data_IF_453114245437
#
_entry.id   IF_453114245437
#
_cell.length_a   1.000
_cell.length_b   1.000
_cell.length_c   1.000
_cell.angle_alpha   90.00
_cell.angle_beta   90.00
_cell.angle_gamma   90.00
#
_symmetry.space_group_name_H-M   'P 1'
#
loop_
_entity.id
_entity.type
_entity.pdbx_description
1 polymer ?
#
# COMPACT_ATOMS: atom_id res chain seq x y z
N UNK A 1 17.53 30.54 -6.41
CA UNK A 1 17.42 29.25 -5.82
C UNK A 1 16.52 29.15 -4.73
N UNK A 2 15.81 28.17 -3.96
CA UNK A 2 16.01 27.81 -2.75
C UNK A 2 16.07 26.66 -1.71
N UNK A 3 17.53 27.48 -1.09
CA UNK A 3 18.23 26.07 -0.28
C UNK A 3 17.60 25.30 0.25
N UNK A 4 18.02 24.29 0.74
CA UNK A 4 17.80 23.91 1.73
C UNK A 4 16.16 22.96 2.46
N UNK A 5 15.26 23.42 1.06
CA UNK A 5 13.94 22.97 1.33
C UNK A 5 13.42 21.69 1.11
N UNK A 6 13.41 20.66 2.14
CA UNK A 6 13.21 18.74 2.08
C UNK A 6 11.91 18.72 1.49
N UNK A 7 10.89 19.52 1.89
CA UNK A 7 9.86 19.23 2.02
C UNK A 7 8.79 20.31 1.02
N UNK A 8 7.71 19.67 0.33
CA UNK A 8 6.53 20.26 -0.42
C UNK A 8 5.64 21.07 0.63
N UNK A 9 5.75 21.97 0.05
CA UNK A 9 4.29 22.91 0.94
C UNK A 9 2.99 22.66 0.68
N UNK A 10 2.53 21.71 -0.70
CA UNK A 10 1.24 21.10 -0.82
C UNK A 10 -0.24 22.80 -0.58
N UNK A 11 0.75 23.70 -1.08
CA UNK A 11 -0.05 25.10 -0.76
C UNK A 11 -0.93 24.86 0.12
N UNK A 12 -0.49 24.29 1.34
CA UNK A 12 -0.97 24.94 2.59
C UNK A 12 0.08 25.74 3.76
N UNK A 13 -0.16 25.95 4.83
CA UNK A 13 0.58 26.61 5.40
C UNK A 13 0.66 25.26 6.85
N UNK A 14 1.90 25.81 7.67
CA UNK A 14 2.61 24.57 8.17
C UNK A 14 1.62 23.81 9.21
N UNK A 15 0.65 24.44 9.81
CA UNK A 15 -0.11 23.91 11.04
C UNK A 15 -0.95 22.31 9.99
N UNK A 16 -1.75 22.98 9.00
CA UNK A 16 -2.83 22.60 8.08
C UNK A 16 -1.86 21.02 7.36
N UNK A 17 -0.41 21.75 6.77
CA UNK A 17 0.13 20.82 6.31
C UNK A 17 0.78 19.35 7.21
N UNK A 18 0.88 20.30 8.68
CA UNK A 18 1.15 18.67 9.80
C UNK A 18 -0.10 18.05 9.98
N UNK A 19 -1.23 19.02 9.97
CA UNK A 19 -2.58 17.87 10.91
C UNK A 19 -2.81 17.02 9.74
N UNK A 20 -2.66 17.66 8.13
CA UNK A 20 -2.88 16.62 7.30
C UNK A 20 -1.93 15.68 7.13
N UNK A 21 -0.84 15.44 7.30
CA UNK A 21 0.33 14.39 6.87
C UNK A 21 -0.29 13.34 8.19
N UNK A 22 -0.34 14.18 9.67
CA UNK A 22 -0.75 13.02 10.41
C UNK A 22 -1.66 12.40 10.54
N UNK A 23 -3.44 13.30 9.71
CA UNK A 23 -4.35 12.47 9.32
C UNK A 23 -4.30 10.49 8.36
N UNK A 24 -3.07 11.31 7.32
CA UNK A 24 -2.93 10.59 6.30
C UNK A 24 -2.14 9.34 7.15
N UNK A 25 -1.29 9.42 7.83
CA UNK A 25 -0.58 8.42 8.58
C UNK A 25 -1.40 7.52 9.50
N UNK A 26 -2.13 8.50 10.33
CA UNK A 26 -3.61 7.37 10.58
C UNK A 26 -4.23 6.30 9.74
N UNK A 27 -4.77 7.47 8.96
CA UNK A 27 -5.71 6.24 7.77
C UNK A 27 -4.97 5.42 7.54
N UNK A 28 -3.34 5.48 7.04
CA UNK A 28 -2.55 4.07 6.11
C UNK A 28 -2.63 2.92 7.30
N UNK A 29 -2.04 3.40 8.53
CA UNK A 29 -1.82 2.51 9.63
C UNK A 29 -2.89 1.72 9.85
N UNK A 30 -4.58 2.46 10.27
CA UNK A 30 -5.75 2.20 10.05
C UNK A 30 -6.56 1.34 9.57
N UNK A 31 -6.09 1.70 8.96
CA UNK A 31 -6.45 1.04 7.06
C UNK A 31 -6.50 -0.74 7.29
N UNK A 32 -7.49 -1.58 7.10
CA UNK A 32 -7.65 -3.05 7.26
C UNK A 32 -6.53 -3.39 5.84
N UNK A 33 -6.57 -2.75 4.76
CA UNK A 33 -5.76 -3.19 3.75
C UNK A 33 -4.38 -2.42 3.83
N UNK A 34 -4.22 -1.94 4.94
CA UNK A 34 -2.75 -0.73 5.15
C UNK A 34 -2.20 -0.11 3.90
N UNK A 35 -3.26 0.80 3.06
CA UNK A 35 -3.39 0.68 2.46
C UNK A 35 -4.05 1.90 1.70
N UNK A 36 -3.81 3.45 0.96
CA UNK A 36 -4.78 4.51 1.15
C UNK A 36 -4.32 5.30 -0.40
N UNK A 37 -5.37 5.65 -0.92
CA UNK A 37 -5.22 6.28 -2.55
C UNK A 37 -5.31 7.81 -1.92
N UNK A 38 -4.12 7.99 -2.77
CA UNK A 38 -4.17 9.75 -2.45
C UNK A 38 -3.49 10.48 -3.98
N UNK A 39 -3.28 11.95 -3.90
CA UNK A 39 -2.50 12.34 -4.73
C UNK A 39 -0.73 12.07 -4.78
N UNK A 40 0.00 11.99 -5.86
CA UNK A 40 1.28 11.86 -5.70
C UNK A 40 2.18 12.78 -5.13
N UNK A 41 1.90 13.83 -4.78
CA UNK A 41 2.69 14.86 -4.37
C UNK A 41 2.54 14.62 -2.56
N UNK A 42 1.23 13.79 -2.21
CA UNK A 42 0.47 14.14 -0.40
C UNK A 42 1.77 12.51 -0.37
N UNK A 43 1.30 11.41 -1.60
CA UNK A 43 1.86 10.00 -1.60
C UNK A 43 3.52 10.82 -0.78
N UNK A 44 4.61 11.17 -1.46
CA UNK A 44 5.88 11.31 -1.75
C UNK A 44 6.34 12.26 -0.71
N UNK A 45 5.57 13.09 0.35
CA UNK A 45 5.45 13.96 1.62
C UNK A 45 5.54 12.86 2.70
N UNK A 46 3.98 11.73 2.45
CA UNK A 46 3.63 11.10 3.74
C UNK A 46 5.19 10.05 4.18
N UNK A 47 5.70 9.53 2.89
CA UNK A 47 6.60 8.69 2.67
C UNK A 47 7.55 8.55 4.01
N UNK A 48 8.53 9.74 4.19
CA UNK A 48 9.38 9.78 5.22
C UNK A 48 8.64 10.18 6.19
N UNK A 49 7.52 10.92 6.40
CA UNK A 49 6.29 11.35 7.83
C UNK A 49 6.55 9.53 8.43
N UNK A 50 5.64 8.82 7.93
CA UNK A 50 5.62 7.29 8.49
C UNK A 50 6.46 6.55 8.75
N UNK A 51 7.49 6.60 7.44
CA UNK A 51 8.89 5.73 7.82
C UNK A 51 9.58 5.72 8.89
N UNK A 52 9.82 7.62 10.08
CA UNK A 52 10.35 7.74 10.99
C UNK A 52 9.51 7.22 12.03
N UNK A 53 8.17 7.04 11.79
CA UNK A 53 7.54 6.65 13.00
C UNK A 53 7.67 5.36 13.39
N UNK A 54 7.42 4.00 11.85
CA UNK A 54 7.46 3.07 11.86
C UNK A 54 9.31 2.58 12.07
N UNK A 55 10.65 3.12 12.11
CA UNK A 55 11.19 3.47 12.63
C UNK A 55 11.59 3.44 14.45
N UNK A 56 10.87 4.42 14.73
CA UNK A 56 10.74 4.57 16.39
C UNK A 56 10.12 3.40 16.78
N UNK A 57 9.46 3.10 16.37
CA UNK A 57 8.48 1.21 16.91
C UNK A 57 9.73 0.50 16.52
N UNK A 58 10.53 -0.23 15.26
CA UNK A 58 11.34 -0.86 15.33
C UNK A 58 12.62 -0.76 16.10
N UNK A 59 13.07 0.49 16.21
CA UNK A 59 14.24 0.55 17.66
C UNK A 59 13.33 -0.09 18.90
N UNK A 60 12.02 0.55 19.32
CA UNK A 60 11.80 -0.08 20.38
C UNK A 60 11.71 -1.72 20.83
N UNK A 61 11.43 -2.32 19.54
CA UNK A 61 10.91 -3.59 19.67
C UNK A 61 12.65 -4.25 19.44
N UNK A 62 13.44 -3.71 19.23
CA UNK A 62 15.31 -3.91 19.08
C UNK A 62 15.67 -3.70 20.06
N UNK A 63 14.91 -3.26 21.62
CA UNK A 63 15.96 -3.12 22.94
C UNK A 63 15.73 -4.13 23.40
N UNK A 64 16.56 -4.56 24.49
CA UNK A 64 16.72 -5.68 24.94
C UNK A 64 17.73 -4.83 26.22
N UNK A 65 17.70 -5.75 27.57
CA UNK A 65 18.30 -5.44 28.48
C UNK A 65 17.46 -4.92 29.87
N UNK A 66 17.66 -4.64 31.18
CA UNK A 66 16.82 -3.79 32.04
C UNK A 66 16.75 -2.82 31.60
N UNK A 67 17.46 -1.57 31.20
CA UNK A 67 17.46 -0.09 30.91
C UNK A 67 15.96 -0.63 29.53
N UNK A 68 15.77 -1.47 29.45
CA UNK A 68 14.70 -1.48 27.71
C UNK A 68 13.28 -0.74 28.12
N UNK A 69 12.44 -0.81 28.89
CA UNK A 69 11.53 -0.35 29.39
C UNK A 69 11.42 1.39 28.99
N UNK A 70 12.19 2.26 30.32
CA UNK A 70 12.45 3.45 30.33
C UNK A 70 12.21 4.07 28.73
N UNK A 71 13.39 3.10 27.58
CA UNK A 71 13.93 3.84 26.56
C UNK A 71 12.64 3.28 25.57
N UNK A 72 11.95 2.28 25.45
CA UNK A 72 11.25 2.16 24.83
C UNK A 72 9.52 3.20 25.01
N UNK A 73 9.64 3.75 26.09
CA UNK A 73 8.61 4.45 26.59
C UNK A 73 8.72 5.60 25.81
N UNK A 74 10.00 6.23 26.46
CA UNK A 74 10.44 7.49 25.66
C UNK A 74 10.20 7.42 23.68
N UNK A 75 10.52 6.05 22.99
CA UNK A 75 10.28 5.96 21.67
C UNK A 75 8.65 6.01 21.38
N UNK A 76 7.78 5.69 22.30
CA UNK A 76 6.90 5.55 21.85
C UNK A 76 6.14 6.89 22.25
N UNK A 77 6.67 7.72 23.12
CA UNK A 77 6.22 9.70 23.62
C UNK A 77 6.53 9.93 21.96
N UNK A 78 8.03 9.94 21.79
CA UNK A 78 8.36 10.53 19.93
C UNK A 78 7.32 10.34 19.21
N UNK A 79 6.64 9.01 19.01
CA UNK A 79 6.26 8.40 17.68
C UNK A 79 4.56 8.92 18.14
N UNK A 80 4.58 9.34 19.46
CA UNK A 80 2.48 10.44 19.72
C UNK A 80 2.69 11.00 18.57
N UNK A 81 3.95 12.02 18.45
CA UNK A 81 3.68 13.50 18.04
C UNK A 81 3.31 13.26 16.22
N UNK A 82 3.68 11.81 15.60
CA UNK A 82 3.40 11.57 14.57
C UNK A 82 1.95 11.48 13.80
N UNK A 83 0.86 11.07 15.41
CA UNK A 83 -0.34 11.17 15.37
C UNK A 83 -1.22 12.47 16.10
N UNK A 84 -2.78 12.21 15.76
CA UNK A 84 -3.36 13.20 16.50
C UNK A 84 -3.85 11.87 18.12
N UNK A 85 -2.77 11.41 18.88
CA UNK A 85 -3.05 11.08 19.92
C UNK A 85 -3.56 12.36 20.76
N UNK A 86 -4.45 12.55 20.98
CA UNK A 86 -5.24 13.37 22.10
C UNK A 86 -4.64 14.05 23.50
N UNK A 87 -5.45 14.76 24.07
CA UNK A 87 -4.98 15.01 25.53
C UNK A 87 -4.44 13.85 26.08
N UNK A 88 -2.93 13.51 26.56
CA UNK A 88 -2.47 12.62 27.97
C UNK A 88 -3.19 12.78 29.08
N UNK A 89 -4.44 13.13 28.92
CA UNK A 89 -5.01 13.29 30.43
C UNK A 89 -5.45 12.24 30.42
N UNK A 90 -5.38 11.31 31.36
CA UNK A 90 -5.79 10.00 31.78
C UNK A 90 -7.65 10.27 32.34
N UNK A 91 -8.28 9.93 31.61
CA UNK A 91 -9.70 9.69 32.20
C UNK A 91 -9.47 8.69 33.04
N UNK A 92 -8.95 9.13 34.28
CA UNK A 92 -9.28 8.21 34.66
C UNK A 92 -11.16 7.75 35.49
N UNK A 93 -11.36 7.02 35.21
CA UNK A 93 -13.14 6.04 35.44
C UNK A 93 -13.63 6.82 33.33
N UNK A 94 -13.82 5.78 33.16
CA UNK A 94 -15.38 5.41 33.32
C UNK A 94 -15.83 3.99 32.31
N UNK A 95 -15.94 3.06 32.64
CA UNK A 95 -16.54 1.94 31.87
C UNK A 95 -16.29 0.82 32.81
N UNK A 96 -17.85 -0.01 32.52
CA UNK A 96 -17.42 -1.48 33.30
C UNK A 96 -16.55 -2.25 33.45
N UNK A 97 -16.48 -3.14 34.43
CA UNK A 97 -15.50 -3.91 35.09
C UNK A 97 -15.01 -5.30 34.17
N UNK A 98 -14.50 -5.38 33.68
CA UNK A 98 -14.15 -6.76 32.67
C UNK A 98 -14.10 -6.35 31.04
N UNK A 99 -14.45 -5.06 30.54
CA UNK A 99 -14.81 -4.83 29.34
C UNK A 99 -13.39 -4.30 28.54
N UNK A 100 -12.68 -4.44 27.81
CA UNK A 100 -11.47 -3.98 27.10
C UNK A 100 -12.11 -2.53 26.29
N UNK A 101 -11.60 -0.73 26.54
CA UNK A 101 -12.25 -0.25 26.16
C UNK A 101 -12.04 -0.35 24.82
N UNK A 102 -12.26 0.69 24.18
CA UNK A 102 -11.95 1.23 22.97
C UNK A 102 -11.08 1.89 22.72
N UNK A 103 -10.26 2.56 21.83
CA UNK A 103 -9.40 3.30 21.75
C UNK A 103 -9.82 4.99 21.69
N UNK A 104 -9.35 5.55 22.43
CA UNK A 104 -10.22 7.29 22.66
C UNK A 104 -9.75 7.70 21.58
N UNK A 105 -8.78 8.04 20.88
CA UNK A 105 -9.42 8.45 19.54
C UNK A 105 -8.37 7.46 18.19
N UNK A 106 -8.83 7.82 16.66
CA UNK A 106 -7.96 6.99 15.95
C UNK A 106 -6.31 7.24 15.83
N UNK A 107 -5.76 8.23 16.54
CA UNK A 107 -4.30 8.27 16.88
C UNK A 107 -3.89 7.58 17.79
N UNK A 108 -4.53 7.35 18.53
CA UNK A 108 -4.65 6.35 19.94
C UNK A 108 -4.59 5.01 18.97
N UNK A 109 -5.13 4.36 18.77
CA UNK A 109 -5.66 3.11 17.75
C UNK A 109 -4.52 3.09 16.98
N UNK A 110 -3.33 3.96 16.10
CA UNK A 110 -2.74 3.88 15.04
C UNK A 110 -1.46 3.86 16.02
N UNK A 111 -1.15 4.50 17.01
CA UNK A 111 0.20 4.19 17.79
C UNK A 111 0.41 2.83 18.47
N UNK A 112 -0.72 2.44 18.87
CA UNK A 112 -1.24 0.78 19.84
C UNK A 112 -0.22 -0.07 18.57
N UNK A 113 -1.27 0.16 17.28
CA UNK A 113 -0.85 -0.75 16.26
C UNK A 113 0.03 -0.55 15.68
N UNK A 114 0.81 0.75 15.72
CA UNK A 114 2.57 0.81 15.26
C UNK A 114 3.45 0.16 16.04
N UNK A 115 3.47 -0.03 17.05
CA UNK A 115 4.31 -0.52 18.56
C UNK A 115 3.91 -2.44 18.63
N UNK A 116 2.48 -2.76 18.23
CA UNK A 116 2.17 -3.93 18.89
C UNK A 116 2.16 -4.83 17.39
N UNK A 117 2.26 -4.67 16.22
CA UNK A 117 2.15 -5.29 15.05
C UNK A 117 3.31 -5.08 14.48
N UNK A 118 3.92 -3.29 13.77
CA UNK A 118 4.73 -3.41 12.91
C UNK A 118 6.13 -2.98 13.33
N UNK A 119 5.84 -2.90 14.73
CA UNK A 119 7.38 -3.15 15.12
C UNK A 119 7.94 -4.13 15.13
N UNK A 120 7.50 -5.23 15.54
CA UNK A 120 7.64 -6.68 14.83
C UNK A 120 7.80 -7.27 13.99
N UNK A 121 7.23 -6.84 12.71
CA UNK A 121 6.64 -7.23 11.52
C UNK A 121 8.35 -6.39 10.81
N UNK A 122 8.50 -5.16 11.18
CA UNK A 122 10.07 -4.70 10.86
C UNK A 122 10.83 -4.52 10.94
N UNK A 123 11.19 -5.73 12.13
CA UNK A 123 12.02 -5.76 13.05
C UNK A 123 13.84 -5.89 12.36
N UNK A 124 13.63 -6.96 11.52
CA UNK A 124 14.63 -7.16 10.74
C UNK A 124 15.27 -5.99 9.47
N UNK A 125 13.89 -5.37 8.93
CA UNK A 125 13.65 -4.42 7.57
C UNK A 125 14.75 -3.09 8.02
N UNK A 126 15.73 -2.57 7.35
CA UNK A 126 16.46 -1.53 7.40
C UNK A 126 16.06 -0.55 6.94
N UNK A 127 15.09 -0.34 6.30
CA UNK A 127 14.01 0.91 5.55
C UNK A 127 13.23 0.23 4.69
N UNK A 128 12.62 1.53 4.21
CA UNK A 128 11.50 1.42 2.90
C UNK A 128 10.62 0.72 3.26
N UNK A 129 9.48 0.72 4.36
CA UNK A 129 8.43 0.13 4.89
C UNK A 129 7.07 0.72 4.00
N UNK A 130 7.31 2.02 2.84
CA UNK A 130 6.35 1.89 2.39
C UNK A 130 6.65 1.52 0.96
N UNK A 131 5.66 1.56 -0.15
CA UNK A 131 5.24 1.59 -1.45
C UNK A 131 4.58 2.53 -1.94
N UNK A 132 4.75 3.24 -3.05
CA UNK A 132 4.32 3.92 -3.92
C UNK A 132 3.99 3.82 -5.27
N UNK A 133 2.42 3.40 -5.69
CA UNK A 133 1.83 2.96 -7.00
C UNK A 133 1.20 3.96 -7.64
N UNK A 134 1.65 4.52 -9.08
CA UNK A 134 0.98 5.87 -9.56
C UNK A 134 -0.31 4.90 -10.36
N UNK A 135 -1.30 5.30 -9.59
CA UNK A 135 -2.41 5.29 -10.75
C UNK A 135 -3.23 5.41 -11.65
N UNK A 136 -2.49 7.24 -12.79
CA UNK A 136 -2.76 7.77 -13.41
C UNK A 136 -3.42 9.27 -13.23
N UNK A 137 -4.06 9.74 -13.64
CA UNK A 137 -4.78 10.84 -13.28
C UNK A 137 -6.04 11.13 -12.68
N UNK A 138 -6.50 11.68 -12.02
CA UNK A 138 -7.84 11.89 -11.62
C UNK A 138 -8.73 12.89 -12.91
N UNK A 139 -9.85 12.22 -12.72
CA UNK A 139 -10.83 13.01 -13.80
C UNK A 139 -11.38 14.38 -12.70
N UNK A 140 -11.55 15.62 -13.66
CA UNK A 140 -11.90 16.41 -13.23
C UNK A 140 -10.98 17.95 -12.82
N UNK A 141 -10.11 17.46 -12.30
CA UNK A 141 -8.63 18.51 -11.61
C UNK A 141 -7.44 17.56 -12.71
N UNK A 142 -7.24 16.85 -13.52
CA UNK A 142 -6.25 15.73 -13.44
C UNK A 142 -5.19 15.89 -13.07
N UNK A 143 -5.45 15.40 -11.68
CA UNK A 143 -3.99 15.37 -10.29
C UNK A 143 -3.67 14.01 -10.81
N UNK A 144 -2.58 13.63 -10.30
CA UNK A 144 -2.38 12.23 -10.56
C UNK A 144 -1.99 11.71 -9.38
N UNK A 145 -2.54 10.55 -9.07
CA UNK A 145 -2.97 10.20 -8.67
C UNK A 145 -1.47 8.74 -8.16
N UNK A 146 -2.50 8.20 -6.55
CA UNK A 146 -1.08 6.90 -6.23
C UNK A 146 -1.36 6.26 -5.30
N UNK A 147 -1.35 4.85 -5.00
CA UNK A 147 -1.38 4.06 -4.14
C UNK A 147 0.08 4.17 -2.78
N UNK A 148 -0.08 4.52 -1.77
CA UNK A 148 0.66 4.77 -1.05
C UNK A 148 0.27 3.29 0.21
N UNK A 149 0.83 2.37 0.00
CA UNK A 149 0.59 1.00 0.91
C UNK A 149 2.13 0.72 1.90
N UNK A 150 1.76 -0.03 3.08
CA UNK A 150 2.91 -0.68 3.92
C UNK A 150 3.35 -2.15 3.03
N UNK A 151 4.54 -2.12 3.53
CA UNK A 151 5.09 -3.44 2.55
C UNK A 151 4.72 -4.73 3.64
N UNK A 152 4.51 -5.95 2.77
CA UNK A 152 4.14 -6.86 3.82
C UNK A 152 2.76 -6.95 4.11
N UNK A 153 2.02 -6.53 3.52
CA UNK A 153 0.56 -6.05 3.99
C UNK A 153 -0.32 -7.12 3.88
N UNK A 154 -1.23 -7.51 4.57
CA UNK A 154 -2.20 -8.84 4.58
C UNK A 154 -2.84 -9.09 2.92
N UNK A 155 -2.97 -8.33 2.12
CA UNK A 155 -3.51 -8.50 1.09
C UNK A 155 -2.31 -8.77 0.36
N UNK A 156 -0.96 -8.58 -0.02
CA UNK A 156 0.18 -8.90 -0.39
C UNK A 156 0.64 -10.33 -0.15
N UNK A 157 0.37 -10.42 1.35
CA UNK A 157 0.71 -12.07 1.58
C UNK A 157 -0.30 -12.98 1.31
N UNK A 158 -1.86 -12.92 0.92
CA UNK A 158 -3.24 -13.30 0.56
C UNK A 158 -2.51 -13.14 -1.54
N UNK A 159 -1.86 -12.72 -1.68
CA UNK A 159 -1.62 -12.86 -2.95
C UNK A 159 -0.60 -13.63 -3.62
N UNK A 160 0.74 -13.71 -2.37
CA UNK A 160 2.07 -14.09 -2.39
C UNK A 160 1.50 -15.96 -2.41
N UNK A 161 0.96 -16.58 -1.45
CA UNK A 161 -0.21 -17.72 -1.47
C UNK A 161 -0.49 -18.12 -2.37
N UNK A 162 -1.88 -17.04 -3.16
CA UNK A 162 -2.17 -17.55 -4.23
C UNK A 162 -1.53 -18.47 -5.74
N UNK A 163 -0.75 -17.19 -5.50
CA UNK A 163 0.89 -17.24 -6.32
C UNK A 163 1.59 -18.97 -6.21
N UNK A 164 1.63 -19.30 -4.92
CA UNK A 164 2.50 -19.84 -4.53
C UNK A 164 1.70 -21.28 -4.69
N UNK A 165 -0.07 -21.40 -4.45
CA UNK A 165 -0.95 -22.47 -5.01
C UNK A 165 -0.58 -22.93 -6.36
N UNK A 166 -1.02 -21.52 -6.97
CA UNK A 166 -1.15 -21.87 -8.53
C UNK A 166 0.42 -22.45 -8.91
N UNK A 167 1.41 -21.80 -8.47
CA UNK A 167 2.44 -22.60 -9.21
C UNK A 167 2.80 -24.43 -8.76
N UNK A 168 2.58 -24.01 -7.65
CA UNK A 168 2.12 -25.96 -7.26
C UNK A 168 0.91 -26.85 -8.33
N UNK A 169 0.22 -26.23 -8.84
CA UNK A 169 -0.56 -27.21 -9.19
C UNK A 169 -0.48 -27.53 -10.80
N UNK A 170 0.40 -26.41 -11.22
CA UNK A 170 0.58 -26.38 -12.58
C UNK A 170 2.25 -27.46 -12.55
N UNK A 171 3.13 -27.32 -11.26
CA UNK A 171 3.83 -28.33 -11.19
C UNK A 171 3.65 -29.53 -10.97
N UNK A 172 2.99 -29.68 -10.14
CA UNK A 172 2.38 -31.27 -10.03
C UNK A 172 1.27 -31.83 -11.32
N UNK A 173 0.43 -31.06 -12.02
CA UNK A 173 0.05 -31.59 -13.41
C UNK A 173 0.88 -31.75 -14.28
N UNK A 174 2.26 -30.93 -14.42
CA UNK A 174 3.20 -31.26 -15.43
C UNK A 174 3.75 -32.37 -14.84
N UNK A 175 3.81 -32.77 -13.37
CA UNK A 175 4.25 -34.04 -13.15
C UNK A 175 3.47 -35.44 -13.83
N UNK A 176 2.50 -35.13 -13.67
CA UNK A 176 1.21 -36.12 -13.57
C UNK A 176 1.35 -36.64 -15.40
N UNK A 177 1.61 -35.46 -16.11
CA UNK A 177 1.64 -35.77 -17.15
C UNK A 177 2.91 -36.26 -17.47
N UNK A 178 3.44 -36.20 -17.47
CA UNK A 178 5.76 -36.74 -17.27
C UNK A 178 5.64 -37.98 -16.94
N UNK A 179 4.36 -38.28 -16.47
CA UNK A 179 4.48 -40.09 -15.76
C UNK A 179 3.54 -40.95 -17.11
N UNK A 180 2.95 -40.09 -17.38
CA UNK A 180 2.59 -40.99 -19.13
C UNK A 180 3.38 -41.42 -20.19
N UNK A 181 4.44 -40.65 -20.40
CA UNK A 181 4.94 -41.01 -21.70
C UNK A 181 6.58 -41.40 -21.28
N UNK A 182 7.01 -42.81 -20.76
CA UNK A 182 8.35 -43.35 -20.92
C UNK A 182 8.39 -44.13 -21.37
N UNK A 183 8.85 -44.04 -22.82
CA UNK A 183 10.16 -44.91 -23.65
C UNK A 183 10.47 -44.26 -24.99
N UNK A 184 12.18 -43.91 -24.61
CA UNK A 184 13.25 -43.95 -25.48
C UNK A 184 12.63 -42.76 -26.58
N UNK A 185 13.89 -41.53 -26.95
CA UNK A 185 15.22 -41.75 -26.15
C UNK A 185 16.38 -40.38 -26.51
N UNK A 186 17.21 -40.22 -26.14
CA UNK A 186 18.29 -39.13 -26.41
C UNK A 186 19.21 -39.73 -26.66
N UNK A 187 20.43 -38.88 -27.28
CA UNK A 187 20.76 -37.60 -28.06
C UNK A 187 21.60 -36.81 -28.68
N UNK A 188 21.89 -36.55 -29.64
CA UNK A 188 22.96 -35.69 -30.07
C UNK A 188 22.60 -34.07 -30.64
N UNK A 189 23.04 -33.19 -30.39
CA UNK A 189 24.60 -32.51 -30.00
C UNK A 189 25.05 -31.96 -31.75
N UNK A 190 25.05 -30.99 -31.54
CA UNK A 190 26.62 -30.02 -32.02
C UNK A 190 26.00 -28.45 -31.98
N UNK A 191 26.81 -27.55 -31.43
CA UNK A 191 27.04 -25.80 -31.29
C UNK A 191 28.04 -25.84 -32.36
N UNK A 192 27.67 -24.40 -32.74
CA UNK A 192 29.09 -23.50 -33.09
C UNK A 192 28.35 -22.28 -33.78
N UNK A 193 27.95 -21.08 -33.44
CA UNK A 193 28.72 -19.77 -33.23
C UNK A 193 28.91 -19.22 -34.58
N UNK A 194 28.49 -18.34 -35.47
CA UNK A 194 28.95 -17.08 -35.25
C UNK A 194 28.05 -15.32 -35.57
N UNK A 195 28.87 -14.47 -35.02
CA UNK A 195 28.35 -13.29 -35.37
C UNK A 195 28.33 -12.47 -36.34
N UNK A 196 28.29 -11.73 -37.05
CA UNK A 196 28.72 -10.66 -38.36
C UNK A 196 27.40 -9.85 -38.73
N UNK A 197 27.40 -8.88 -38.16
CA UNK A 197 26.77 -7.59 -38.69
C UNK A 197 26.23 -7.34 -40.50
N UNK A 198 25.83 -6.92 -40.91
CA UNK A 198 25.55 -5.96 -42.08
C UNK A 198 23.85 -5.68 -42.06
N UNK A 199 23.95 -4.22 -41.99
CA UNK A 199 23.02 -3.28 -42.71
C UNK A 199 21.84 -3.81 -44.17
N UNK A 200 20.69 -3.78 -44.29
CA UNK A 200 19.89 -2.52 -44.78
C UNK A 200 18.20 -2.94 -44.83
N UNK A 201 17.56 -1.94 -44.72
CA UNK A 201 16.27 -1.29 -45.30
C UNK A 201 15.14 -2.57 -45.73
N UNK A 202 14.01 -2.74 -45.02
CA UNK A 202 13.01 -2.05 -45.17
C UNK A 202 11.63 -2.73 -45.00
N UNK A 203 11.16 -1.50 -45.06
CA UNK A 203 9.23 -1.77 -44.79
C UNK A 203 8.88 -2.28 -43.74
N UNK A 204 8.21 -1.09 -42.66
CA UNK A 204 7.04 -1.70 -42.21
C UNK A 204 5.64 -2.21 -42.90
N UNK A 205 5.10 -2.69 -41.87
CA UNK A 205 3.29 -2.45 -41.73
C UNK A 205 3.10 -1.57 -40.63
N UNK A 206 2.32 -0.95 -40.39
CA UNK A 206 1.29 -0.33 -39.41
C UNK A 206 0.16 -1.75 -39.68
N UNK A 207 -1.24 -1.12 -38.93
CA UNK A 207 -1.18 -1.76 -37.54
C UNK A 207 -3.06 -2.44 -37.82
N UNK A 208 -2.89 -3.97 -37.32
CA UNK A 208 -4.38 -4.60 -37.15
C UNK A 208 -4.75 -4.24 -36.11
N UNK A 209 -5.88 -3.45 -36.82
CA UNK A 209 -7.21 -2.74 -36.26
C UNK A 209 -7.87 -3.89 -34.89
N UNK A 210 -8.06 -3.92 -34.18
CA UNK A 210 -9.24 -4.72 -33.57
C UNK A 210 -10.53 -3.49 -33.47
N UNK A 211 -11.58 -3.85 -34.66
CA UNK A 211 -13.26 -3.59 -34.37
C UNK A 211 -13.67 -3.33 -33.01
N UNK A 212 -14.51 -2.46 -32.54
CA UNK A 212 -15.42 -2.34 -31.64
C UNK A 212 -16.31 -3.03 -32.39
N UNK A 213 -17.27 -3.29 -31.82
CA UNK A 213 -18.62 -3.25 -32.80
C UNK A 213 -19.73 -3.39 -31.11
N UNK A 214 -20.77 -2.63 -31.15
CA UNK A 214 -21.77 -2.04 -30.47
C UNK A 214 -22.58 -3.02 -29.21
N UNK A 215 -23.37 -2.90 -27.94
CA UNK A 215 -24.08 -3.04 -27.77
C UNK A 215 -25.28 -2.37 -27.42
N UNK A 216 -26.38 -2.13 -28.22
CA UNK A 216 -27.67 -1.10 -28.88
C UNK A 216 -28.48 -0.83 -27.45
N UNK A 217 -28.25 0.14 -27.37
CA UNK A 217 -29.37 1.04 -26.03
C UNK A 217 -30.51 0.80 -27.36
N UNK A 218 -31.65 -0.16 -26.90
CA UNK A 218 -33.14 0.36 -27.21
C UNK A 218 -34.31 -0.11 -26.25
N UNK A 219 -34.68 0.59 -25.53
CA UNK A 219 -36.18 0.78 -25.21
C UNK A 219 -36.24 1.81 -24.59
N UNK A 220 -37.16 2.45 -24.68
CA UNK A 220 -37.47 3.65 -24.61
C UNK A 220 -39.09 3.99 -24.25
N UNK A 221 -39.92 4.62 -23.00
CA UNK A 221 -41.12 4.97 -23.31
C UNK A 221 -41.96 4.28 -22.47
N UNK A 222 -42.85 4.45 -21.09
CA UNK A 222 -43.07 5.99 -21.35
C UNK A 222 -43.86 6.33 -19.51
N UNK A 223 -43.97 7.02 -19.04
CA UNK A 223 -45.08 7.59 -17.73
C UNK A 223 -45.13 8.07 -16.51
N UNK A 224 -44.52 9.27 -16.82
CA UNK A 224 -45.16 10.36 -15.67
C UNK A 224 -46.55 10.13 -15.23
N UNK A 225 -47.05 10.55 -14.65
CA UNK A 225 -47.42 11.69 -13.91
C UNK A 225 -47.95 12.12 -12.27
N UNK A 226 -47.44 13.02 -11.58
CA UNK A 226 -48.78 13.73 -11.17
C UNK A 226 -47.73 14.43 -9.87
N UNK A 227 -47.64 15.71 -9.93
CA UNK A 227 -47.83 16.71 -8.42
C UNK A 227 -49.14 16.75 -8.11
N UNK A 228 -49.12 16.10 -6.43
CA UNK A 228 -50.20 16.40 -5.83
C UNK A 228 -50.09 16.87 -4.11
N UNK A 229 -50.20 17.77 -3.78
CA UNK A 229 -50.33 18.74 -2.51
C UNK A 229 -50.60 17.64 -1.38
N UNK A 230 -50.17 18.73 -0.15
CA UNK A 230 -50.48 18.71 1.13
C UNK A 230 -51.27 18.09 1.82
N UNK A 231 -50.93 16.97 3.02
CA UNK A 231 -51.19 17.52 4.24
C UNK A 231 -50.37 16.95 5.30
#
# INVERSE_FOLDING_TARGET
MRHQKAHRKLGRTSEHRMSMLRNLAVSLINSRSERIVTTLPKAKELRPFVERAITLSRKASNLHGEDSGPRALHLRRQAAGFFHAGNMQMAVLTGKRGQVRPPRTSGVAALKRLFDELGERYKDRPGGYTRIFKLGRRAGDNAELAIIELVDNPGELEALEAAKKRKQTTTKKKKTDSKGTSSKTSPAASSSKKEGEMKAADKAPEPDAITEEPVSESDAAEAEPGAGKAS
#
